data_IF_508750290393
#
_entry.id   IF_508750290393
#
_cell.length_a   1.000
_cell.length_b   1.000
_cell.length_c   1.000
_cell.angle_alpha   90.00
_cell.angle_beta   90.00
_cell.angle_gamma   90.00
#
_symmetry.space_group_name_H-M   'P 1'
#
loop_
_entity.id
_entity.type
_entity.pdbx_description
1 polymer ?
#
# COMPACT_ATOMS: atom_id res chain seq x y z
N UNK A 1 11.31 -11.69 5.03
CA UNK A 1 10.20 -11.08 4.43
C UNK A 1 10.53 -9.50 4.19
N UNK A 2 9.89 -8.72 3.02
CA UNK A 2 10.37 -7.11 2.83
C UNK A 2 9.21 -6.71 2.90
N UNK A 3 9.22 -5.43 3.19
CA UNK A 3 8.14 -4.45 3.03
C UNK A 3 8.53 -3.53 2.22
N UNK A 4 7.27 -2.91 1.25
CA UNK A 4 7.40 -2.46 0.15
C UNK A 4 6.48 -1.13 0.68
N UNK A 5 6.51 0.01 0.56
CA UNK A 5 5.82 0.77 0.58
C UNK A 5 6.02 2.06 -0.40
N UNK A 6 4.91 2.24 -1.18
CA UNK A 6 4.84 2.84 -2.40
C UNK A 6 4.05 4.14 -2.03
N UNK A 7 5.39 5.09 -2.39
CA UNK A 7 5.71 6.71 -1.56
C UNK A 7 6.03 7.83 -2.66
N UNK A 8 5.93 7.24 -4.29
CA UNK A 8 6.03 7.97 -5.37
C UNK A 8 5.28 9.21 -5.83
N UNK A 9 3.19 9.23 -5.26
CA UNK A 9 2.64 9.89 -5.75
C UNK A 9 3.11 10.96 -5.50
N UNK A 10 2.59 12.21 -6.50
CA UNK A 10 2.83 13.67 -6.06
C UNK A 10 1.39 14.21 -5.89
N UNK A 11 0.29 13.55 -5.30
CA UNK A 11 -0.69 13.94 -4.92
C UNK A 11 -1.18 15.40 -5.25
N UNK A 12 -1.35 15.45 -5.94
CA UNK A 12 -1.93 16.88 -6.42
C UNK A 12 -3.29 17.68 -6.43
N UNK A 13 -4.06 16.53 -5.88
CA UNK A 13 -5.37 16.61 -5.55
C UNK A 13 -5.57 17.95 -4.36
N UNK A 14 -4.65 17.41 -3.69
CA UNK A 14 -3.94 18.11 -2.24
C UNK A 14 -3.12 19.39 -1.53
N UNK A 15 -3.08 19.88 -3.34
CA UNK A 15 -2.36 21.08 -3.12
C UNK A 15 -3.23 22.03 -2.16
N UNK A 16 -2.77 22.86 -2.03
CA UNK A 16 -0.90 23.43 -1.36
C UNK A 16 -0.15 22.49 -0.58
N UNK A 17 -1.24 21.46 0.11
CA UNK A 17 0.08 20.69 1.56
C UNK A 17 0.79 19.99 0.64
N UNK A 18 0.88 19.10 -0.59
CA UNK A 18 1.68 18.45 -1.20
C UNK A 18 2.68 19.12 -2.13
N UNK A 19 2.61 19.98 -2.24
CA UNK A 19 3.53 20.78 -3.29
C UNK A 19 4.72 20.82 -2.26
N UNK A 20 5.23 20.93 -1.21
CA UNK A 20 6.67 20.91 -0.77
C UNK A 20 6.41 20.00 0.54
N UNK A 21 5.70 18.85 0.32
CA UNK A 21 5.63 17.73 1.27
C UNK A 21 4.98 16.65 0.50
N UNK A 22 5.69 15.43 0.49
CA UNK A 22 5.20 14.23 0.16
C UNK A 22 3.60 13.63 1.15
N UNK A 23 3.28 13.64 0.73
CA UNK A 23 1.83 13.18 1.12
C UNK A 23 1.59 11.57 2.43
N UNK A 24 2.58 10.94 2.36
CA UNK A 24 2.36 10.11 3.34
C UNK A 24 3.32 10.76 4.53
N UNK A 25 4.32 11.89 4.69
CA UNK A 25 4.41 12.26 5.66
C UNK A 25 3.89 13.14 6.00
N UNK A 26 2.61 13.60 5.68
CA UNK A 26 1.55 14.59 6.12
C UNK A 26 0.67 13.69 7.43
N UNK A 27 0.78 15.37 8.86
CA UNK A 27 0.28 14.97 9.79
C UNK A 27 -0.82 14.55 10.43
N UNK A 28 -1.24 13.17 10.62
CA UNK A 28 -2.92 13.09 11.07
C UNK A 28 -2.52 12.16 12.68
N UNK A 29 -3.47 12.52 13.51
CA UNK A 29 -3.60 12.12 14.94
C UNK A 29 -1.70 12.60 15.95
N UNK A 30 -1.27 13.68 14.99
CA UNK A 30 0.15 13.54 15.53
C UNK A 30 1.43 13.24 15.25
N UNK A 31 1.12 12.44 14.54
CA UNK A 31 2.33 11.76 13.15
C UNK A 31 1.91 11.59 12.03
N UNK A 32 3.08 11.84 11.51
CA UNK A 32 3.07 11.24 9.73
C UNK A 32 2.16 10.04 9.39
N UNK A 33 1.35 9.81 8.66
CA UNK A 33 0.53 8.90 8.06
C UNK A 33 1.57 7.27 7.54
N UNK A 34 2.57 7.69 7.18
CA UNK A 34 3.50 6.54 6.71
C UNK A 34 3.77 5.77 8.44
N UNK A 35 3.93 6.72 9.52
CA UNK A 35 4.34 6.09 11.06
C UNK A 35 3.19 5.48 11.40
N UNK A 36 1.64 5.78 10.90
CA UNK A 36 0.85 4.61 11.09
C UNK A 36 0.46 3.91 10.49
N UNK A 37 0.54 3.28 8.97
CA UNK A 37 1.13 2.05 8.35
C UNK A 37 2.53 1.55 9.38
N UNK A 38 3.38 1.84 9.37
CA UNK A 38 4.20 0.74 9.88
C UNK A 38 4.27 0.34 11.06
N UNK A 39 3.39 1.16 12.36
CA UNK A 39 3.15 0.53 13.53
C UNK A 39 2.11 -0.10 13.56
N UNK A 40 0.80 -0.68 12.22
CA UNK A 40 -0.09 -0.94 12.20
C UNK A 40 0.50 -2.83 11.97
N UNK A 41 1.62 -2.44 10.78
CA UNK A 41 2.39 -3.65 10.25
C UNK A 41 3.51 -4.19 11.28
N UNK A 42 4.06 -3.50 12.34
CA UNK A 42 5.27 -4.10 13.62
C UNK A 42 4.76 -5.17 13.36
N UNK A 43 3.53 -5.77 14.43
CA UNK A 43 3.34 -7.03 14.71
C UNK A 43 3.31 -8.11 13.43
N UNK A 44 3.60 -7.63 12.27
CA UNK A 44 4.06 -8.90 11.33
C UNK A 44 5.99 -8.92 11.34
N UNK A 45 5.89 -9.86 12.31
CA UNK A 45 7.02 -10.18 12.73
C UNK A 45 8.69 -10.80 11.40
N UNK A 46 7.67 -11.21 10.55
CA UNK A 46 8.83 -11.57 9.70
C UNK A 46 9.01 -10.47 8.78
N UNK A 47 8.95 -9.14 8.87
CA UNK A 47 9.33 -7.88 8.26
C UNK A 47 10.78 -7.73 8.47
N UNK A 48 11.80 -8.19 8.03
CA UNK A 48 12.74 -7.52 8.05
C UNK A 48 13.79 -6.38 7.53
N UNK A 49 12.84 -6.13 6.72
CA UNK A 49 13.48 -4.47 5.53
C UNK A 49 12.33 -3.41 5.12
N UNK A 50 12.14 -2.62 4.98
CA UNK A 50 11.41 -1.68 4.78
C UNK A 50 12.30 -0.97 3.93
N UNK A 51 11.53 -1.15 2.08
CA UNK A 51 11.69 -0.02 1.16
C UNK A 51 10.97 0.80 0.80
N UNK A 52 11.42 2.21 1.01
CA UNK A 52 10.23 3.02 0.67
C UNK A 52 10.43 3.94 -0.34
N UNK A 53 10.03 3.42 -1.99
CA UNK A 53 10.33 3.94 -2.55
C UNK A 53 9.49 5.32 -3.29
N UNK A 54 9.96 6.65 -3.54
CA UNK A 54 9.56 7.92 -3.59
C UNK A 54 9.92 8.62 -5.00
N UNK A 55 9.62 9.47 -5.48
CA UNK A 55 9.62 10.33 -6.26
C UNK A 55 11.32 11.10 -6.06
N UNK A 56 11.92 11.46 -7.23
CA UNK A 56 12.93 12.34 -7.09
C UNK A 56 12.93 13.80 -6.77
N UNK A 57 11.69 14.58 -6.62
CA UNK A 57 11.20 15.66 -5.84
C UNK A 57 11.20 15.40 -4.30
N UNK A 58 11.02 14.66 -4.06
CA UNK A 58 10.72 13.69 -2.33
C UNK A 58 11.71 12.92 -1.54
N UNK A 59 12.84 12.56 -2.62
CA UNK A 59 13.21 11.37 -1.68
C UNK A 59 13.87 12.31 -0.72
N UNK A 60 14.32 13.26 -0.64
CA UNK A 60 15.36 14.06 0.13
C UNK A 60 14.79 14.26 1.59
N UNK A 61 12.84 14.17 1.64
CA UNK A 61 12.43 13.98 2.65
C UNK A 61 12.18 12.94 3.15
N UNK A 62 12.18 11.68 2.74
CA UNK A 62 11.73 10.42 2.91
C UNK A 62 13.52 9.81 3.90
N UNK A 63 14.62 10.36 3.06
CA UNK A 63 15.97 10.24 3.50
C UNK A 63 16.22 11.00 5.04
N UNK A 64 15.73 11.88 4.89
CA UNK A 64 15.80 12.74 6.79
C UNK A 64 14.74 11.97 7.58
N UNK A 65 13.72 11.31 7.22
CA UNK A 65 12.56 10.97 8.13
C UNK A 65 13.05 9.64 8.09
N UNK A 66 13.78 8.76 7.34
CA UNK A 66 13.91 7.29 7.80
C UNK A 66 15.56 7.66 8.74
N UNK A 67 16.28 8.43 8.21
CA UNK A 67 17.67 9.09 9.75
C UNK A 67 16.98 9.11 10.95
N UNK A 68 15.68 10.38 10.69
CA UNK A 68 15.23 10.12 12.33
C UNK A 68 14.74 8.94 13.13
N UNK A 69 14.17 7.76 12.64
CA UNK A 69 13.87 7.00 12.86
C UNK A 69 15.17 5.66 13.17
N UNK A 70 16.21 5.80 11.95
CA UNK A 70 17.32 5.23 12.60
C UNK A 70 17.88 5.74 14.26
N UNK A 71 17.99 6.93 14.51
CA UNK A 71 18.43 7.80 15.73
C UNK A 71 17.62 7.10 17.08
N UNK A 72 16.52 7.22 16.69
CA UNK A 72 14.89 6.38 17.48
C UNK A 72 15.32 5.29 18.50
N UNK A 73 16.07 4.41 16.96
CA UNK A 73 16.35 3.09 17.32
C UNK A 73 15.28 2.22 17.44
N UNK A 74 14.96 0.73 16.96
CA UNK A 74 14.23 -0.37 16.83
C UNK A 74 13.93 -0.53 15.69
N UNK A 75 12.77 -1.50 15.56
CA UNK A 75 12.25 -2.12 14.21
C UNK A 75 13.30 -2.00 12.83
N UNK A 76 13.00 -2.90 12.04
CA UNK A 76 13.15 -2.85 11.11
C UNK A 76 14.04 -1.78 10.27
N UNK A 77 15.15 -2.34 9.03
CA UNK A 77 16.24 -1.46 8.32
C UNK A 77 15.37 -0.61 7.45
N UNK A 78 15.74 0.37 7.43
CA UNK A 78 14.70 1.46 6.32
C UNK A 78 15.78 1.73 5.07
N UNK A 79 15.25 1.63 3.77
CA UNK A 79 15.95 1.91 2.81
C UNK A 79 15.26 2.60 1.63
N UNK A 80 15.80 3.76 1.34
CA UNK A 80 14.71 5.15 0.31
C UNK A 80 15.29 4.70 -1.02
N UNK A 81 14.30 4.43 -1.94
CA UNK A 81 14.55 3.91 -3.42
C UNK A 81 13.94 5.43 -3.97
N UNK A 82 15.03 6.06 -4.98
CA UNK A 82 14.09 7.05 -5.46
C UNK A 82 14.28 6.79 -7.14
N UNK A 83 12.60 6.61 -7.73
CA UNK A 83 12.55 6.45 -8.58
C UNK A 83 12.60 7.54 -10.13
N UNK A 84 13.59 8.04 -9.43
CA UNK A 84 14.41 9.91 -10.09
C UNK A 84 13.03 10.48 -11.11
N UNK A 85 11.69 9.92 -10.91
CA UNK A 85 11.14 11.21 -11.65
C UNK A 85 10.95 12.87 -11.14
N UNK A 86 10.41 13.05 -11.71
CA UNK A 86 10.26 14.98 -11.53
C UNK A 86 8.98 15.40 -11.35
N UNK A 87 7.99 14.75 -11.65
CA UNK A 87 6.79 15.40 -12.27
C UNK A 87 5.84 14.09 -12.48
N UNK A 88 4.55 14.37 -12.89
CA UNK A 88 3.28 13.31 -12.92
C UNK A 88 3.96 12.68 -14.17
N UNK A 89 4.08 13.45 -15.08
CA UNK A 89 4.42 12.82 -16.67
C UNK A 89 5.99 11.91 -17.00
N UNK A 90 6.55 11.73 -16.09
CA UNK A 90 7.58 10.68 -16.19
C UNK A 90 7.53 9.85 -14.93
N UNK A 91 6.19 9.62 -14.18
CA UNK A 91 6.44 9.01 -13.20
C UNK A 91 6.39 7.22 -13.90
N UNK A 92 6.93 6.22 -13.25
CA UNK A 92 6.99 5.24 -13.61
C UNK A 92 5.98 4.34 -12.91
N UNK A 93 5.11 5.12 -12.18
CA UNK A 93 3.64 3.88 -12.09
C UNK A 93 3.86 2.86 -10.25
N UNK A 94 3.05 3.15 -9.73
CA UNK A 94 3.01 1.62 -8.39
C UNK A 94 3.77 0.52 -9.11
N UNK A 95 3.21 -0.11 -9.91
CA UNK A 95 3.79 -1.22 -10.41
C UNK A 95 5.39 -1.22 -10.76
N UNK A 96 5.69 -0.21 -11.74
CA UNK A 96 7.45 0.51 -11.99
C UNK A 96 7.89 0.20 -10.88
N UNK A 97 7.65 0.89 -9.64
CA UNK A 97 7.99 1.80 -8.99
C UNK A 97 8.08 0.17 -8.09
N UNK A 98 7.27 -0.65 -7.84
CA UNK A 98 7.56 -1.95 -7.14
C UNK A 98 9.08 -2.84 -8.05
N UNK A 99 8.77 -3.05 -9.51
CA UNK A 99 9.70 -3.77 -10.07
C UNK A 99 11.23 -3.00 -10.16
N UNK A 100 11.16 -1.55 -9.74
CA UNK A 100 12.20 -0.99 -9.43
C UNK A 100 12.62 -0.98 -8.51
N UNK A 101 12.12 -1.52 -7.52
CA UNK A 101 13.01 -1.69 -5.46
C UNK A 101 13.10 -3.29 -5.94
N UNK A 102 12.43 -4.35 -6.56
CA UNK A 102 12.51 -5.73 -7.03
C UNK A 102 14.24 -5.64 -7.33
N UNK A 103 14.60 -4.83 -8.70
CA UNK A 103 15.29 -4.96 -9.63
C UNK A 103 16.46 -4.12 -8.64
N UNK A 104 16.72 -3.33 -8.19
CA UNK A 104 17.33 -2.01 -7.68
C UNK A 104 18.49 -2.89 -6.09
N UNK A 105 17.22 -3.92 -5.39
CA UNK A 105 17.52 -4.28 -4.27
C UNK A 105 17.70 -5.86 -4.15
N UNK A 106 17.43 -6.01 -5.52
CA UNK A 106 17.66 -7.62 -5.75
C UNK A 106 17.18 -8.36 -5.15
N UNK A 107 15.94 -7.82 -4.85
CA UNK A 107 14.91 -8.64 -4.00
C UNK A 107 14.83 -10.05 -4.28
N UNK A 108 14.97 -11.20 -3.34
CA UNK A 108 14.62 -12.59 -3.43
C UNK A 108 14.13 -13.22 -1.96
N UNK A 109 12.77 -12.72 -1.77
CA UNK A 109 12.10 -12.92 -0.77
C UNK A 109 10.92 -12.41 -1.40
N UNK A 110 9.66 -13.11 0.31
CA UNK A 110 8.23 -12.68 0.07
C UNK A 110 8.57 -10.88 0.32
N UNK A 111 7.31 -11.28 -0.45
CA UNK A 111 7.16 -9.10 -0.19
C UNK A 111 5.92 -8.83 0.36
N UNK A 112 5.53 -7.81 1.21
CA UNK A 112 4.63 -6.91 1.58
C UNK A 112 4.86 -5.88 0.66
N UNK A 113 3.66 -5.21 0.15
CA UNK A 113 3.24 -4.12 -0.76
C UNK A 113 2.19 -3.30 0.42
N UNK A 114 2.67 -2.00 0.38
CA UNK A 114 1.61 -1.06 1.11
C UNK A 114 1.57 0.07 0.70
N UNK A 115 0.76 0.78 0.20
CA UNK A 115 0.58 2.42 0.52
C UNK A 115 1.20 3.38 1.77
N UNK A 116 2.26 4.18 1.33
CA UNK A 116 2.45 4.58 2.48
C UNK A 116 1.06 5.84 3.08
N UNK A 117 0.37 6.25 2.55
CA UNK A 117 -1.00 6.65 3.14
C UNK A 117 -2.38 6.52 3.33
N UNK A 118 -1.94 4.78 3.67
CA UNK A 118 -3.10 3.83 3.28
C UNK A 118 -3.18 3.92 5.15
N UNK A 119 -4.42 4.11 5.57
CA UNK A 119 -4.68 4.64 7.39
C UNK A 119 -5.43 3.07 7.97
N UNK A 120 -4.50 2.65 8.67
CA UNK A 120 -5.86 1.18 9.53
C UNK A 120 -5.89 1.72 10.85
N UNK A 121 -7.10 1.07 11.43
CA UNK A 121 -7.59 1.57 12.51
C UNK A 121 -6.57 0.20 13.95
N UNK A 122 -6.35 -0.68 13.00
CA UNK A 122 -6.19 -2.14 13.71
C UNK A 122 -4.74 -2.33 13.82
N UNK A 123 -4.39 -3.40 14.61
CA UNK A 123 -2.84 -4.02 14.15
C UNK A 123 -2.91 -4.69 13.16
N UNK A 124 -1.96 -5.12 12.10
CA UNK A 124 -2.28 -5.98 11.02
C UNK A 124 -1.28 -7.11 11.25
N UNK A 125 -1.06 -8.05 12.61
CA UNK A 125 -0.35 -9.08 12.57
C UNK A 125 -1.03 -10.13 11.87
N UNK A 126 -2.03 -10.72 12.23
CA UNK A 126 -2.71 -11.72 11.52
C UNK A 126 -2.77 -11.97 10.08
N UNK A 127 -2.31 -10.37 9.77
CA UNK A 127 -2.00 -10.65 7.74
C UNK A 127 -1.12 -11.18 7.23
N UNK A 128 0.30 -11.33 8.37
CA UNK A 128 1.50 -12.46 8.05
C UNK A 128 1.15 -13.49 7.92
N UNK A 129 0.47 -13.89 8.94
CA UNK A 129 -0.15 -15.15 9.22
C UNK A 129 -0.83 -15.92 8.40
N UNK A 130 -1.86 -15.24 8.29
CA UNK A 130 -2.39 -15.20 6.81
C UNK A 130 -1.85 -16.27 5.23
N UNK A 131 -0.64 -14.84 4.98
CA UNK A 131 -0.26 -14.91 4.25
C UNK A 131 0.69 -15.77 3.90
N UNK A 132 1.54 -16.07 5.22
CA UNK A 132 2.02 -17.63 5.31
C UNK A 132 1.46 -18.90 4.85
N UNK A 133 0.07 -18.86 5.51
CA UNK A 133 -0.75 -20.28 5.43
C UNK A 133 -1.19 -19.99 4.16
N UNK A 134 -1.70 -18.93 3.42
CA UNK A 134 -1.82 -19.25 2.06
C UNK A 134 -0.66 -19.91 0.84
N UNK A 135 0.51 -19.40 1.39
CA UNK A 135 1.77 -19.71 0.53
C UNK A 135 1.54 -18.91 -0.91
N UNK A 136 0.58 -18.15 -1.21
CA UNK A 136 0.32 -17.35 -2.57
C UNK A 136 -0.02 -15.66 -2.45
N UNK A 137 -0.49 -15.09 -3.43
CA UNK A 137 -0.35 -13.72 -3.42
C UNK A 137 -1.70 -13.13 -3.05
N UNK A 138 -1.91 -12.25 -1.63
CA UNK A 138 -3.04 -11.88 -0.88
C UNK A 138 -3.07 -10.47 -1.37
N UNK A 139 -4.31 -10.27 -1.42
CA UNK A 139 -5.13 -8.48 -1.30
C UNK A 139 -5.80 -8.49 -0.08
N UNK A 140 -5.15 -7.53 0.80
CA UNK A 140 -6.12 -6.82 1.50
C UNK A 140 -7.92 -6.41 1.34
N UNK A 141 -8.89 -6.70 1.75
CA UNK A 141 -10.04 -6.07 1.21
C UNK A 141 -10.32 -4.94 2.47
N UNK A 142 -11.54 -4.76 1.82
CA UNK A 142 -12.52 -4.00 3.05
C UNK A 142 -13.68 -3.76 2.08
N UNK A 143 -14.93 -3.66 3.33
CA UNK A 143 -16.07 -3.57 2.44
C UNK A 143 -16.61 -2.33 2.64
N UNK A 144 -16.56 -1.48 1.57
CA UNK A 144 -16.78 -0.05 1.87
C UNK A 144 -18.38 0.33 2.20
N UNK A 145 -19.22 -0.92 2.07
CA UNK A 145 -21.09 -0.44 1.83
C UNK A 145 -21.82 0.61 1.08
N UNK A 146 -21.01 1.07 -0.31
CA UNK A 146 -21.74 1.71 -1.00
C UNK A 146 -21.04 1.49 -2.58
N UNK A 147 -21.91 0.80 -3.07
CA UNK A 147 -21.65 0.47 -4.46
C UNK A 147 -21.32 1.71 -5.65
N UNK A 148 -21.31 2.85 -5.62
CA UNK A 148 -21.19 4.43 -6.00
C UNK A 148 -19.75 4.65 -5.33
N UNK A 149 -19.44 4.18 -4.39
CA UNK A 149 -18.14 4.65 -3.72
C UNK A 149 -17.19 3.87 -4.54
N UNK A 150 -17.21 2.76 -5.11
CA UNK A 150 -16.51 1.55 -5.56
C UNK A 150 -15.93 1.76 -6.92
N UNK A 151 -16.74 2.98 -7.67
CA UNK A 151 -16.27 3.52 -8.55
C UNK A 151 -14.92 4.07 -8.98
N UNK A 152 -14.47 4.36 -7.57
CA UNK A 152 -13.25 4.81 -7.66
C UNK A 152 -12.13 4.38 -7.13
N UNK A 153 -12.32 3.02 -6.76
CA UNK A 153 -11.51 1.29 -6.40
C UNK A 153 -11.23 0.78 -7.81
N UNK A 154 -11.60 -0.66 -6.80
CA UNK A 154 -11.89 -1.56 -7.89
C UNK A 154 -13.11 -2.61 -7.26
N UNK A 155 -14.09 -3.01 -8.27
CA UNK A 155 -15.10 -3.90 -7.39
C UNK A 155 -14.20 -5.87 -7.70
N UNK A 156 -14.81 -6.70 -6.82
CA UNK A 156 -14.02 -7.84 -6.29
C UNK A 156 -15.00 -9.00 -5.42
N UNK A 157 -15.25 -10.04 -6.56
CA UNK A 157 -15.88 -11.25 -6.03
C UNK A 157 -14.85 -12.41 -5.71
N UNK A 158 -15.19 -13.16 -4.76
CA UNK A 158 -14.57 -14.75 -3.97
C UNK A 158 -15.48 -15.66 -3.81
N UNK A 159 -14.82 -16.88 -4.25
CA UNK A 159 -15.45 -18.02 -3.68
C UNK A 159 -15.28 -18.56 -2.15
N UNK A 160 -15.97 -19.05 -1.95
CA UNK A 160 -15.84 -19.80 -0.67
C UNK A 160 -14.57 -19.58 0.23
N UNK A 161 -13.66 -20.08 -0.16
CA UNK A 161 -12.17 -19.70 0.43
C UNK A 161 -11.58 -18.77 0.34
N UNK A 162 -11.83 -17.40 0.01
CA UNK A 162 -11.47 -16.06 -0.14
C UNK A 162 -10.90 -16.10 -1.67
N UNK A 163 -10.94 -16.97 -2.36
CA UNK A 163 -9.90 -16.70 -3.71
C UNK A 163 -10.81 -15.57 -4.37
N UNK A 164 -9.93 -15.27 -5.15
CA UNK A 164 -10.28 -13.93 -6.61
C UNK A 164 -10.71 -14.48 -7.77
N UNK A 165 -12.33 -14.65 -7.59
CA UNK A 165 -13.30 -14.94 -9.09
C UNK A 165 -13.31 -14.13 -10.13
N UNK A 166 -13.46 -13.13 -9.63
CA UNK A 166 -13.44 -11.71 -10.59
C UNK A 166 -12.92 -10.84 -10.01
N UNK A 167 -12.34 -9.47 -10.84
CA UNK A 167 -11.58 -8.15 -10.10
C UNK A 167 -11.49 -7.26 -11.23
N UNK A 168 -12.08 -6.12 -11.52
CA UNK A 168 -12.26 -5.02 -12.26
C UNK A 168 -11.90 -3.85 -11.80
N UNK A 169 -10.56 -2.71 -11.85
CA UNK A 169 -10.09 -1.84 -11.36
C UNK A 169 -11.08 -0.47 -12.65
N UNK A 170 -11.42 0.17 -11.64
CA UNK A 170 -12.65 1.37 -11.56
C UNK A 170 -13.58 0.70 -12.57
N UNK A 171 -14.58 0.06 -11.94
CA UNK A 171 -15.74 -0.42 -12.78
C UNK A 171 -16.57 0.41 -12.93
N UNK A 172 -17.06 0.64 -14.44
CA UNK A 172 -18.26 1.54 -14.82
C UNK A 172 -19.62 1.08 -13.73
N UNK A 173 -19.60 -0.50 -13.66
CA UNK A 173 -20.96 -0.69 -13.25
C UNK A 173 -20.31 -1.95 -12.13
N UNK A 174 -19.52 -1.29 -10.71
CA UNK A 174 -20.10 -2.24 -9.64
C UNK A 174 -21.03 -2.93 -9.26
N UNK A 175 -20.47 -5.01 -9.14
CA UNK A 175 -21.52 -5.42 -8.67
C UNK A 175 -21.15 -5.97 -7.01
N UNK A 176 -19.93 -5.40 -6.23
CA UNK A 176 -20.27 -5.34 -5.01
C UNK A 176 -19.28 -4.61 -4.20
N UNK A 177 -19.53 -4.13 -3.23
CA UNK A 177 -19.14 -3.18 -2.07
C UNK A 177 -17.71 -3.20 -1.34
N UNK A 178 -17.31 -4.69 -1.91
CA UNK A 178 -15.69 -5.26 -1.78
C UNK A 178 -14.92 -4.91 -2.28
N UNK A 179 -14.11 -3.76 -1.80
CA UNK A 179 -12.85 -3.34 -2.55
C UNK A 179 -11.59 -4.06 -2.07
N UNK A 180 -10.35 -4.34 -3.54
CA UNK A 180 -9.11 -4.41 -2.62
C UNK A 180 -8.79 -3.04 -2.23
N UNK A 181 -7.42 -2.84 -1.48
CA UNK A 181 -7.05 -1.88 -0.81
C UNK A 181 -5.51 -1.97 -1.08
N UNK A 182 -5.03 -0.93 -0.93
CA UNK A 182 -3.55 -0.93 -1.52
C UNK A 182 -2.73 -1.54 -0.40
N UNK A 183 -2.82 -2.90 -0.01
CA UNK A 183 -1.96 -3.45 0.70
C UNK A 183 -1.79 -5.37 0.46
N UNK A 184 -0.78 -5.33 -0.09
CA UNK A 184 -0.65 -7.06 -1.17
C UNK A 184 0.34 -7.87 -0.30
N UNK A 185 0.49 -8.83 -0.46
CA UNK A 185 1.33 -10.15 -0.30
C UNK A 185 1.37 -10.57 -1.58
N UNK A 186 2.94 -10.59 -2.02
CA UNK A 186 3.43 -11.80 -2.82
C UNK A 186 4.42 -12.64 -2.43
N UNK A 187 4.48 -14.00 -2.34
CA UNK A 187 5.68 -14.62 -2.10
C UNK A 187 6.34 -14.56 -3.04
N UNK A 188 7.96 -15.24 -2.76
CA UNK A 188 8.84 -14.94 -3.90
C UNK A 188 8.48 -15.76 -4.85
N UNK A 189 7.73 -16.99 -5.39
CA UNK A 189 7.57 -17.24 -6.21
C UNK A 189 6.82 -16.86 -7.30
N UNK A 190 6.40 -15.48 -6.59
CA UNK A 190 5.13 -14.67 -7.62
C UNK A 190 5.92 -13.56 -8.27
N UNK A 191 7.33 -13.31 -7.69
CA UNK A 191 7.86 -12.21 -7.98
C UNK A 191 8.48 -12.01 -10.05
N UNK A 192 8.42 -13.27 -10.56
CA UNK A 192 8.36 -13.28 -11.51
C UNK A 192 7.30 -12.48 -12.71
N UNK A 193 6.10 -13.35 -12.00
CA UNK A 193 5.02 -12.62 -12.69
C UNK A 193 5.10 -10.99 -12.96
N UNK A 194 5.49 -10.44 -11.53
CA UNK A 194 5.49 -8.74 -11.56
C UNK A 194 6.63 -8.28 -12.58
N UNK A 195 7.74 -8.66 -12.45
CA UNK A 195 8.71 -8.31 -13.75
C UNK A 195 7.98 -8.84 -15.09
N UNK A 196 7.07 -9.92 -15.48
CA UNK A 196 6.45 -10.56 -16.55
C UNK A 196 5.36 -9.35 -17.39
N UNK A 197 4.55 -8.90 -15.72
CA UNK A 197 3.44 -7.71 -16.06
C UNK A 197 4.10 -7.03 -16.46
N UNK A 198 5.12 -6.31 -16.60
CA UNK A 198 5.65 -4.78 -16.71
C UNK A 198 6.72 -5.12 -17.93
N UNK A 199 7.55 -6.22 -18.67
CA UNK A 199 8.25 -7.23 -19.86
C UNK A 199 7.03 -6.74 -20.92
N UNK A 200 5.87 -7.07 -20.48
CA UNK A 200 4.61 -7.21 -21.29
C UNK A 200 4.19 -5.67 -21.85
N UNK A 201 4.68 -4.91 -21.28
CA UNK A 201 4.38 -3.70 -21.46
C UNK A 201 3.14 -3.11 -21.22
N UNK A 202 2.25 -4.04 -19.99
CA UNK A 202 1.11 -3.37 -19.72
C UNK A 202 1.02 -2.05 -18.37
N UNK A 203 0.08 -1.62 -18.63
CA UNK A 203 -0.01 -0.20 -17.40
C UNK A 203 0.41 -0.36 -16.33
N UNK A 204 1.36 0.33 -15.62
CA UNK A 204 2.55 0.12 -14.87
C UNK A 204 1.51 0.65 -13.57
N UNK A 205 0.49 2.01 -13.90
CA UNK A 205 0.32 3.33 -12.99
C UNK A 205 -0.41 2.70 -11.66
N UNK A 206 -1.76 1.40 -12.06
CA UNK A 206 -2.86 1.18 -11.00
C UNK A 206 -2.11 -0.21 -10.38
N UNK A 207 -1.78 -0.27 -9.37
CA UNK A 207 -1.73 -1.49 -8.80
C UNK A 207 -2.46 -2.71 -9.12
N UNK A 208 -3.93 -2.16 -8.98
CA UNK A 208 -4.82 -3.22 -8.99
C UNK A 208 -5.13 -3.82 -10.84
N UNK A 209 -4.06 -3.40 -11.38
CA UNK A 209 -3.99 -3.55 -12.86
C UNK A 209 -3.12 -4.96 -12.69
N UNK A 210 -2.51 -4.71 -11.95
CA UNK A 210 -1.54 -5.91 -11.40
C UNK A 210 -2.06 -7.39 -11.01
N UNK A 211 -2.79 -6.81 -9.77
CA UNK A 211 -4.15 -7.89 -9.76
C UNK A 211 -4.96 -8.59 -10.78
N UNK A 212 -5.72 -7.53 -11.20
CA UNK A 212 -6.21 -7.64 -12.56
C UNK A 212 -5.93 -9.15 -13.64
N UNK A 213 -4.61 -8.82 -13.96
CA UNK A 213 -3.79 -10.16 -14.72
C UNK A 213 -3.11 -10.92 -13.66
N UNK A 214 -3.13 -10.64 -12.60
CA UNK A 214 -2.71 -11.74 -12.03
C UNK A 214 -3.13 -13.13 -11.53
N UNK A 215 -4.23 -12.72 -11.01
CA UNK A 215 -5.31 -13.30 -10.54
C UNK A 215 -6.21 -14.65 -11.65
N UNK A 216 -6.39 -14.45 -13.20
CA UNK A 216 -6.29 -15.32 -14.06
C UNK A 216 -4.94 -16.01 -14.51
N UNK A 217 -3.91 -15.98 -13.70
CA UNK A 217 -2.79 -16.72 -13.89
C UNK A 217 -2.08 -17.81 -12.57
N UNK A 218 -2.24 -17.25 -11.52
CA UNK A 218 -2.04 -17.95 -10.67
C UNK A 218 -3.44 -17.76 -9.15
N UNK A 219 -3.44 -18.41 -8.45
CA UNK A 219 -4.57 -18.43 -7.34
C UNK A 219 -4.34 -17.11 -6.37
N UNK A 220 -5.20 -16.21 -6.31
CA UNK A 220 -4.93 -14.95 -5.64
C UNK A 220 -5.89 -14.72 -4.53
N UNK A 221 -5.98 -14.60 -3.33
CA UNK A 221 -6.95 -14.38 -2.06
C UNK A 221 -7.21 -13.16 -1.89
N UNK A 222 -7.94 -13.13 -0.98
CA UNK A 222 -8.56 -11.98 0.12
C UNK A 222 -7.99 -12.47 0.99
N UNK A 223 -7.62 -11.28 2.05
CA UNK A 223 -7.62 -11.03 3.67
C UNK A 223 -8.66 -9.82 4.09
N UNK A 224 -9.62 -9.56 4.97
CA UNK A 224 -10.19 -8.65 5.11
C UNK A 224 -9.91 -7.87 6.25
N UNK A 225 -9.52 -6.90 6.61
CA UNK A 225 -8.84 -5.71 7.20
C UNK A 225 -10.03 -5.59 8.31
N UNK A 226 -9.63 -5.91 9.67
CA UNK A 226 -10.09 -5.45 10.62
C UNK A 226 -10.40 -3.74 10.91
N UNK A 227 -11.69 -3.91 11.61
CA UNK A 227 -11.89 -2.21 12.04
C UNK A 227 -11.80 -1.31 10.83
N UNK A 228 -11.56 -0.34 10.87
CA UNK A 228 -11.75 0.87 9.80
C UNK A 228 -10.50 0.64 8.98
N UNK A 229 -10.47 1.11 7.48
CA UNK A 229 -9.65 1.46 6.60
C UNK A 229 -9.98 2.57 5.96
N UNK A 230 -9.17 3.40 5.46
CA UNK A 230 -9.39 5.42 5.26
C UNK A 230 -8.61 5.49 4.21
N UNK A 231 -8.74 6.48 3.37
CA UNK A 231 -7.83 6.57 1.94
C UNK A 231 -8.20 8.00 2.44
N UNK A 232 -6.91 8.91 2.13
CA UNK A 232 -7.17 10.21 2.50
C UNK A 232 -6.93 10.54 1.09
N UNK A 233 -7.91 11.52 0.15
CA UNK A 233 -7.83 11.71 -1.27
C UNK A 233 -7.78 12.89 -1.21
N UNK A 234 -8.24 14.04 0.01
CA UNK A 234 -9.06 15.64 -0.06
C UNK A 234 -8.64 16.05 0.94
N UNK A 235 -8.51 17.48 1.02
CA UNK A 235 -8.28 18.20 2.37
C UNK A 235 -9.46 17.81 3.48
N UNK A 236 -10.72 17.68 2.99
CA UNK A 236 -11.93 17.02 3.47
C UNK A 236 -11.39 15.93 4.26
N UNK A 237 -11.15 14.98 3.58
CA UNK A 237 -10.69 13.67 4.36
C UNK A 237 -9.27 13.85 5.45
N UNK A 238 -8.41 14.49 4.94
CA UNK A 238 -7.42 14.64 5.97
C UNK A 238 -7.88 14.72 7.26
N UNK A 239 -8.31 15.97 7.55
CA UNK A 239 -9.21 16.47 8.45
C UNK A 239 -10.21 15.59 9.22
N UNK A 240 -10.94 14.77 8.26
CA UNK A 240 -11.82 13.96 8.95
C UNK A 240 -10.57 12.48 9.61
N UNK A 241 -9.48 12.07 8.32
CA UNK A 241 -8.91 10.89 9.31
C UNK A 241 -8.07 11.64 10.64
N UNK A 242 -7.97 12.78 10.83
CA UNK A 242 -7.38 13.58 11.58
C UNK A 242 -8.08 13.33 13.15
N UNK A 243 -9.41 13.55 12.77
CA UNK A 243 -10.87 13.42 13.86
C UNK A 243 -11.06 12.12 13.83
N UNK A 244 -11.22 11.12 12.91
CA UNK A 244 -10.96 9.37 13.51
C UNK A 244 -10.08 8.77 14.37
N UNK A 245 -8.71 8.83 13.60
CA UNK A 245 -7.84 8.79 14.18
C UNK A 245 -7.44 9.32 15.94
N UNK A 246 -7.59 10.07 16.24
CA UNK A 246 -7.24 11.52 17.57
C UNK A 246 -8.12 10.44 18.15
N UNK A 247 -9.26 9.59 18.37
CA UNK A 247 -10.14 9.36 18.61
C UNK A 247 -10.04 7.88 19.29
N UNK A 248 -9.29 6.59 18.38
CA UNK A 248 -9.23 5.58 18.86
C UNK A 248 -7.74 5.86 19.33
N UNK A 249 -7.06 6.74 19.17
CA UNK A 249 -5.69 6.92 19.88
C UNK A 249 -6.41 6.98 21.64
N UNK A 250 -6.76 7.70 21.73
CA UNK A 250 -7.42 8.04 23.20
C UNK A 250 -8.14 6.71 23.93
N UNK A 251 -8.26 6.30 23.34
CA UNK A 251 -9.32 4.99 23.68
C UNK A 251 -8.68 3.79 23.72
N UNK A 252 -6.97 3.68 23.28
CA UNK A 252 -6.08 2.73 23.39
C UNK A 252 -4.86 3.07 24.08
N UNK A 253 -4.64 4.12 24.70
CA UNK A 253 -4.35 4.34 26.01
C UNK A 253 -4.89 4.82 27.31
N UNK A 254 -5.76 4.64 27.43
CA UNK A 254 -6.92 4.48 28.76
C UNK A 254 -7.21 3.22 29.37
#
# INVERSE_FOLDING_TARGET
MKLIVLAAGYATRLYPLTLNQPKPLLGVAGKPMLEHVLDNLAPVEEIDHVYVVTNGKFAGHFERWAEGRRTQGGGPGITVVNDHSTDDSNKLGAIGDLNLVLKQAAVDDDIAVVAGDNLFSERLGEFGEYCRAKGAPVLAVYDVGDLEAIRKYNSIDVDGEGRITFFEEKPANPKSTLTGIALYYYPKAALPLIRQYVEEGNNPDQPGRLVQWMYQRTPFYTWRVPGIWYDVGSKETLEEANRIFSRHRTQAEG
#
